data_IF_923744288953
#
_entry.id   IF_923744288953
#
_cell.length_a   1.000
_cell.length_b   1.000
_cell.length_c   1.000
_cell.angle_alpha   90.00
_cell.angle_beta   90.00
_cell.angle_gamma   90.00
#
_symmetry.space_group_name_H-M   'P 1'
#
loop_
_entity.id
_entity.type
_entity.pdbx_description
1 polymer ?
#
# COMPACT_ATOMS: atom_id res chain seq x y z
N UNK A 1 22.92 -13.70 96.41
CA UNK A 1 22.24 -12.51 95.85
C UNK A 1 23.13 -12.31 95.07
N UNK A 2 24.36 -11.92 95.02
CA UNK A 2 25.31 -11.70 94.19
C UNK A 2 25.50 -12.63 92.96
N UNK A 3 25.17 -13.66 92.68
CA UNK A 3 24.95 -14.48 91.73
C UNK A 3 23.96 -14.33 90.82
N UNK A 4 22.78 -13.90 91.21
CA UNK A 4 21.37 -13.83 90.76
C UNK A 4 21.46 -12.70 89.76
N UNK A 5 21.56 -11.55 90.14
CA UNK A 5 22.09 -9.92 90.09
C UNK A 5 23.00 -10.50 88.27
N UNK A 6 23.88 -11.17 88.33
CA UNK A 6 24.78 -11.22 87.45
C UNK A 6 23.76 -11.80 86.39
N UNK A 7 23.47 -13.01 86.75
CA UNK A 7 23.04 -13.58 85.35
C UNK A 7 21.62 -13.25 85.59
N UNK A 8 20.95 -12.08 85.68
CA UNK A 8 19.87 -11.16 85.38
C UNK A 8 20.53 -10.50 84.48
N UNK A 9 21.67 -9.76 85.29
CA UNK A 9 22.19 -8.75 84.03
C UNK A 9 22.59 -8.90 82.46
N UNK A 10 23.57 -10.57 82.50
CA UNK A 10 23.82 -11.46 81.51
C UNK A 10 22.56 -11.83 80.13
N UNK A 11 21.21 -11.92 80.99
CA UNK A 11 19.88 -12.41 80.37
C UNK A 11 19.87 -11.38 79.86
N UNK A 12 19.50 -10.19 80.43
CA UNK A 12 18.97 -8.61 79.77
C UNK A 12 19.99 -8.27 78.50
N UNK A 13 21.39 -8.44 78.81
CA UNK A 13 22.42 -8.09 77.83
C UNK A 13 21.94 -8.64 76.64
N UNK A 14 21.94 -9.93 76.84
CA UNK A 14 21.68 -11.09 75.59
C UNK A 14 20.36 -10.88 74.81
N UNK A 15 19.09 -10.12 75.70
CA UNK A 15 18.11 -9.95 75.21
C UNK A 15 18.67 -8.60 74.43
N UNK A 16 19.06 -7.57 74.70
CA UNK A 16 19.26 -6.49 74.02
C UNK A 16 20.15 -6.87 72.96
N UNK A 17 20.96 -7.49 72.64
CA UNK A 17 22.01 -7.70 71.59
C UNK A 17 21.38 -8.44 70.68
N UNK A 18 20.15 -9.76 70.78
CA UNK A 18 19.14 -10.08 70.15
C UNK A 18 18.65 -8.96 69.06
N UNK A 19 17.61 -8.15 70.00
CA UNK A 19 17.19 -6.91 69.39
C UNK A 19 17.56 -6.09 68.57
N UNK A 20 18.82 -5.53 69.14
CA UNK A 20 19.98 -4.98 68.30
C UNK A 20 20.53 -6.02 66.87
N UNK A 21 20.73 -6.83 67.17
CA UNK A 21 20.88 -7.93 65.85
C UNK A 21 19.61 -8.11 65.04
N UNK A 22 18.30 -8.24 65.00
CA UNK A 22 17.21 -7.85 64.45
C UNK A 22 16.94 -6.79 63.71
N UNK A 23 17.12 -5.46 64.47
CA UNK A 23 17.03 -4.41 63.75
C UNK A 23 18.30 -4.15 62.68
N UNK A 24 19.49 -4.31 62.67
CA UNK A 24 20.30 -4.46 61.77
C UNK A 24 19.69 -5.16 60.87
N UNK A 25 19.38 -6.55 60.87
CA UNK A 25 18.32 -7.23 59.86
C UNK A 25 17.93 -6.97 59.28
N UNK A 26 16.66 -6.01 59.59
CA UNK A 26 15.38 -6.00 59.33
C UNK A 26 15.83 -4.26 58.40
N UNK A 27 16.81 -3.75 58.75
CA UNK A 27 17.37 -2.42 58.37
C UNK A 27 18.29 -2.58 56.80
N UNK A 28 19.15 -3.67 56.55
CA UNK A 28 19.84 -3.93 55.83
C UNK A 28 18.69 -5.01 54.68
N UNK A 29 18.00 -5.88 54.98
CA UNK A 29 16.61 -6.28 54.26
C UNK A 29 15.96 -5.16 53.45
N UNK A 30 15.96 -4.24 54.62
CA UNK A 30 14.94 -3.02 54.01
C UNK A 30 15.40 -2.42 52.65
N UNK A 31 16.77 -1.93 53.20
CA UNK A 31 18.07 -1.34 52.13
C UNK A 31 18.05 -2.12 50.98
N UNK A 32 18.63 -3.90 50.81
CA UNK A 32 18.95 -4.10 49.94
C UNK A 32 17.32 -4.53 49.19
N UNK A 33 16.17 -4.52 49.75
CA UNK A 33 14.71 -4.17 48.77
C UNK A 33 14.69 -3.24 48.34
N UNK A 34 14.93 -2.37 48.52
CA UNK A 34 15.08 -0.81 47.63
C UNK A 34 15.82 -0.63 47.00
N UNK A 35 17.49 -0.95 47.28
CA UNK A 35 18.45 -0.88 45.99
C UNK A 35 17.63 -1.93 44.43
N UNK A 36 16.88 -3.18 44.88
CA UNK A 36 16.42 -4.08 44.35
C UNK A 36 15.76 -3.58 43.53
N UNK A 37 14.53 -2.69 44.00
CA UNK A 37 13.49 -2.14 43.16
C UNK A 37 14.09 -0.95 42.58
N UNK A 38 14.90 -0.16 42.82
CA UNK A 38 15.75 1.09 42.37
C UNK A 38 16.02 0.28 40.80
N UNK A 39 16.86 -0.82 40.83
CA UNK A 39 17.78 -1.14 39.66
C UNK A 39 16.58 -2.05 38.54
N UNK A 40 15.53 -2.27 39.28
CA UNK A 40 14.36 -3.25 38.38
C UNK A 40 13.81 -1.74 37.24
N UNK A 41 13.30 -0.83 38.74
CA UNK A 41 12.68 -0.04 37.56
C UNK A 41 13.59 1.35 36.36
N UNK A 42 15.14 1.24 37.04
CA UNK A 42 15.94 1.70 35.98
C UNK A 42 15.92 0.63 34.73
N UNK A 43 16.05 -0.23 34.86
CA UNK A 43 16.04 -1.10 33.54
C UNK A 43 15.02 -1.22 32.94
N UNK A 44 13.71 -1.30 33.50
CA UNK A 44 12.46 -0.94 32.66
C UNK A 44 12.21 0.47 31.93
N UNK A 45 13.02 1.49 32.79
CA UNK A 45 13.07 2.72 32.11
C UNK A 45 13.52 2.52 30.60
N UNK A 46 15.19 2.34 30.76
CA UNK A 46 15.67 1.71 29.98
C UNK A 46 15.62 1.35 28.99
N UNK A 47 14.88 -0.17 29.14
CA UNK A 47 14.05 -0.39 28.03
C UNK A 47 12.63 -0.25 27.25
N UNK A 48 12.03 0.77 28.14
CA UNK A 48 10.89 1.48 27.39
C UNK A 48 12.06 2.67 26.89
N UNK A 49 13.13 3.37 26.64
CA UNK A 49 13.79 4.02 26.42
C UNK A 49 14.16 3.88 24.84
N UNK A 50 15.10 2.83 25.10
CA UNK A 50 15.18 1.98 23.79
C UNK A 50 14.52 1.39 22.63
N UNK A 51 13.01 1.19 23.33
CA UNK A 51 12.31 0.45 22.44
C UNK A 51 11.30 1.64 21.78
N UNK A 52 11.42 2.69 22.62
CA UNK A 52 10.90 4.42 22.21
C UNK A 52 11.59 4.59 20.37
N UNK A 53 12.78 4.62 20.84
CA UNK A 53 13.92 5.39 19.76
C UNK A 53 13.95 4.17 18.68
N UNK A 54 14.01 2.80 18.95
CA UNK A 54 13.85 1.89 17.79
C UNK A 54 12.65 2.19 16.93
N UNK A 55 11.08 2.38 17.67
CA UNK A 55 10.34 2.58 16.88
C UNK A 55 10.42 4.12 16.32
N UNK A 56 11.02 5.16 16.63
CA UNK A 56 11.33 6.82 15.86
C UNK A 56 11.98 5.94 14.77
N UNK A 57 13.15 5.85 15.02
CA UNK A 57 14.02 4.88 13.71
C UNK A 57 13.56 4.20 12.79
N UNK A 58 12.56 3.54 12.77
CA UNK A 58 11.61 2.85 12.42
C UNK A 58 10.77 3.85 11.55
N UNK A 59 10.00 4.85 12.20
CA UNK A 59 9.29 5.60 11.54
C UNK A 59 10.04 6.60 10.56
N UNK A 60 11.35 7.01 10.83
CA UNK A 60 12.03 8.33 10.05
C UNK A 60 12.84 7.42 9.11
N UNK A 61 12.67 6.41 8.69
CA UNK A 61 13.03 5.05 7.90
C UNK A 61 12.02 4.86 6.70
N UNK A 62 10.88 4.56 7.35
CA UNK A 62 10.06 4.31 6.14
C UNK A 62 9.57 5.84 5.88
N UNK A 63 9.21 7.13 6.56
CA UNK A 63 9.48 8.05 5.95
C UNK A 63 9.88 8.44 5.06
N UNK A 64 11.47 8.37 4.99
CA UNK A 64 12.98 8.53 4.21
C UNK A 64 12.56 7.91 2.51
N UNK A 65 12.25 6.13 3.21
CA UNK A 65 11.76 5.61 1.79
C UNK A 65 10.81 5.96 1.06
N UNK A 66 9.41 6.37 1.53
CA UNK A 66 8.09 7.04 1.33
C UNK A 66 8.53 8.42 0.68
N UNK A 67 9.87 9.17 0.91
CA UNK A 67 10.48 10.45 0.23
C UNK A 67 11.18 10.25 -0.98
N UNK A 68 12.11 9.28 -0.75
CA UNK A 68 12.72 8.66 -1.86
C UNK A 68 12.33 8.14 -3.03
N UNK A 69 10.71 7.29 -2.91
CA UNK A 69 10.18 6.81 -3.84
C UNK A 69 9.30 7.73 -4.58
N UNK A 70 8.73 8.86 -3.92
CA UNK A 70 7.87 10.38 -4.44
C UNK A 70 9.06 10.89 -5.16
N UNK A 71 10.23 11.19 -5.04
CA UNK A 71 11.25 11.98 -5.50
C UNK A 71 11.62 10.98 -6.39
N UNK A 72 11.91 9.81 -6.67
CA UNK A 72 12.19 9.23 -7.59
C UNK A 72 10.87 8.80 -8.88
N UNK A 73 9.48 8.89 -8.45
CA UNK A 73 8.46 8.82 -9.43
C UNK A 73 8.49 10.44 -10.12
N UNK A 74 8.25 11.41 -9.39
CA UNK A 74 8.60 12.74 -9.94
C UNK A 74 9.39 12.57 -10.90
N UNK A 75 10.83 12.49 -10.53
CA UNK A 75 11.80 12.34 -11.98
C UNK A 75 11.37 11.64 -13.04
N UNK A 76 11.20 10.36 -12.93
CA UNK A 76 10.22 9.27 -13.92
C UNK A 76 9.18 10.36 -14.81
N UNK A 77 8.12 10.80 -13.92
CA UNK A 77 6.73 11.22 -14.29
C UNK A 77 7.19 12.67 -15.53
N UNK A 78 8.48 13.15 -14.80
CA UNK A 78 8.54 14.55 -15.83
C UNK A 78 9.62 14.59 -17.05
N UNK A 79 10.33 12.64 -16.99
CA UNK A 79 10.85 12.32 -18.15
C UNK A 79 9.55 11.97 -19.61
N UNK A 80 9.11 11.11 -18.75
CA UNK A 80 7.66 10.63 -19.40
C UNK A 80 6.73 11.79 -20.17
N UNK A 81 6.36 12.72 -19.14
CA UNK A 81 5.54 13.68 -19.96
C UNK A 81 6.61 14.20 -21.26
N UNK A 82 7.97 14.47 -20.86
CA UNK A 82 8.82 15.30 -21.71
C UNK A 82 8.81 14.59 -23.21
N UNK A 83 8.90 13.24 -23.09
CA UNK A 83 8.84 12.48 -24.29
C UNK A 83 7.91 12.72 -25.08
N UNK A 84 6.43 12.83 -24.74
CA UNK A 84 5.69 12.70 -25.59
C UNK A 84 5.68 14.58 -25.99
N UNK A 85 5.69 15.35 -25.28
CA UNK A 85 5.65 16.67 -25.68
C UNK A 85 6.55 16.90 -26.72
N UNK A 86 7.99 16.10 -26.54
CA UNK A 86 9.20 16.51 -28.15
C UNK A 86 9.04 15.96 -28.98
N UNK A 87 8.06 14.95 -28.58
CA UNK A 87 7.18 14.12 -30.42
C UNK A 87 6.49 14.80 -30.70
N UNK A 88 5.44 15.58 -30.03
CA UNK A 88 4.16 16.12 -30.56
C UNK A 88 5.14 17.79 -31.67
N UNK A 89 6.16 18.28 -30.53
CA UNK A 89 6.93 19.61 -31.49
C UNK A 89 7.25 19.37 -32.67
N UNK A 90 8.15 18.10 -32.66
CA UNK A 90 8.88 17.23 -33.69
C UNK A 90 7.79 17.04 -34.76
N UNK A 91 6.79 16.59 -34.48
CA UNK A 91 5.48 16.61 -35.65
C UNK A 91 5.51 17.17 -36.05
N UNK A 92 5.01 18.35 -35.36
CA UNK A 92 4.78 19.87 -35.82
C UNK A 92 5.79 20.21 -37.10
N UNK A 93 6.73 20.40 -36.51
CA UNK A 93 7.69 20.74 -37.38
C UNK A 93 8.35 19.89 -38.61
N UNK A 94 8.01 18.73 -38.68
CA UNK A 94 7.90 17.71 -39.55
C UNK A 94 6.68 17.96 -40.72
N UNK A 95 5.36 18.30 -39.87
CA UNK A 95 4.20 18.96 -40.73
C UNK A 95 4.47 20.44 -41.55
N UNK A 96 5.08 21.00 -40.80
CA UNK A 96 5.56 22.51 -41.40
C UNK A 96 6.75 22.64 -42.39
N UNK A 97 7.67 21.39 -42.42
CA UNK A 97 8.14 20.99 -43.29
C UNK A 97 7.68 20.37 -45.35
N UNK A 98 6.51 19.69 -44.78
CA UNK A 98 5.94 19.09 -45.28
C UNK A 98 4.41 19.37 -46.09
N UNK A 99 4.50 21.18 -45.93
CA UNK A 99 2.84 21.98 -45.91
C UNK A 99 2.04 20.73 -47.52
N UNK A 100 2.46 20.54 -48.54
CA UNK A 100 1.49 20.19 -49.61
C UNK A 100 1.97 18.62 -50.06
N UNK A 101 2.74 17.82 -48.51
CA UNK A 101 2.54 16.20 -48.86
C UNK A 101 1.50 15.89 -47.82
N UNK A 102 -0.12 15.81 -48.37
CA UNK A 102 -1.32 15.54 -47.61
C UNK A 102 -0.84 14.01 -47.09
N UNK A 103 -0.69 13.42 -47.61
CA UNK A 103 0.14 11.65 -46.49
C UNK A 103 0.81 12.18 -45.07
N UNK A 104 1.69 13.15 -45.20
CA UNK A 104 2.86 13.21 -44.60
C UNK A 104 1.82 14.48 -43.37
N UNK A 105 1.19 15.31 -44.00
CA UNK A 105 0.32 15.95 -43.06
C UNK A 105 -0.95 15.24 -42.18
N UNK A 106 -0.99 13.76 -42.93
CA UNK A 106 -2.14 12.80 -41.77
C UNK A 106 -1.60 12.18 -40.77
N UNK A 107 -0.17 11.66 -41.35
CA UNK A 107 0.84 10.93 -40.36
C UNK A 107 1.03 11.94 -39.20
N UNK A 108 1.88 13.02 -39.36
CA UNK A 108 1.93 13.84 -38.03
C UNK A 108 0.73 14.15 -37.62
N UNK A 109 -0.30 14.30 -37.78
CA UNK A 109 -1.75 14.63 -37.09
C UNK A 109 -2.11 13.31 -36.74
N UNK A 110 -1.86 12.22 -36.93
CA UNK A 110 -2.17 10.76 -36.34
C UNK A 110 -1.31 10.71 -34.75
N UNK A 111 -0.09 10.94 -35.33
CA UNK A 111 1.41 10.76 -33.94
C UNK A 111 0.89 11.85 -33.15
N UNK A 112 1.02 13.53 -33.61
CA UNK A 112 0.51 14.43 -32.69
C UNK A 112 -0.82 13.63 -31.73
N UNK A 113 -1.73 13.04 -32.27
CA UNK A 113 -3.28 13.04 -31.41
C UNK A 113 -2.70 11.80 -30.64
N UNK A 114 -2.17 10.66 -30.72
CA UNK A 114 -1.58 9.33 -30.15
C UNK A 114 -1.05 10.15 -28.86
N UNK A 115 0.24 10.99 -29.29
CA UNK A 115 1.11 11.27 -28.04
C UNK A 115 0.52 12.54 -27.28
N UNK A 116 -0.53 13.04 -27.44
CA UNK A 116 -1.35 14.25 -27.19
C UNK A 116 -2.66 13.25 -25.90
N UNK A 117 -2.86 11.69 -26.18
CA UNK A 117 -3.51 10.90 -25.61
C UNK A 117 -2.85 10.46 -24.62
N UNK A 118 -1.53 9.94 -24.71
CA UNK A 118 -0.47 9.26 -24.01
C UNK A 118 -0.31 10.34 -22.82
N UNK A 119 0.00 11.70 -23.09
CA UNK A 119 0.18 12.44 -22.31
C UNK A 119 -1.08 13.22 -21.18
N UNK A 120 -2.23 12.73 -21.63
CA UNK A 120 -3.45 12.97 -21.20
C UNK A 120 -3.54 11.75 -19.83
N UNK A 121 -3.34 10.51 -20.33
CA UNK A 121 -3.00 9.27 -19.55
C UNK A 121 -1.92 9.81 -18.26
N UNK A 122 -1.01 10.17 -18.81
CA UNK A 122 -0.04 10.26 -17.41
C UNK A 122 -0.33 11.19 -16.50
N UNK A 123 -0.74 12.33 -17.24
CA UNK A 123 -1.43 13.77 -16.23
C UNK A 123 -2.31 12.69 -15.20
N UNK A 124 -3.20 12.02 -15.82
CA UNK A 124 -4.42 11.10 -15.19
C UNK A 124 -3.91 10.42 -13.94
N UNK A 125 -2.48 9.84 -14.16
CA UNK A 125 -1.79 9.00 -12.91
C UNK A 125 -1.47 9.55 -12.08
N UNK A 126 -0.77 11.05 -12.18
CA UNK A 126 -0.14 11.95 -11.31
C UNK A 126 -1.11 12.01 -10.62
N UNK A 127 -2.63 12.97 -11.22
CA UNK A 127 -3.31 13.45 -10.14
C UNK A 127 -4.25 12.56 -9.46
N UNK A 128 -3.98 11.44 -10.12
CA UNK A 128 -4.32 9.78 -8.99
C UNK A 128 -3.71 9.67 -7.64
N UNK A 129 -2.33 9.42 -8.25
CA UNK A 129 -1.75 9.48 -7.08
C UNK A 129 -1.38 10.74 -6.18
N UNK A 130 -1.33 12.06 -6.09
CA UNK A 130 -1.99 13.03 -5.58
C UNK A 130 -3.14 12.51 -4.93
N UNK A 131 -4.60 12.16 -5.33
CA UNK A 131 -5.45 11.74 -4.67
C UNK A 131 -5.00 10.46 -3.68
N UNK A 132 -4.70 9.76 -3.97
CA UNK A 132 -4.50 8.77 -2.98
C UNK A 132 -2.83 9.28 -1.32
N UNK A 133 -2.44 10.00 -1.73
CA UNK A 133 -1.57 11.00 -0.80
C UNK A 133 -2.15 11.87 0.15
N UNK A 134 -3.58 12.89 -0.16
CA UNK A 134 -4.34 13.95 0.44
C UNK A 134 -5.31 12.81 1.33
N UNK A 135 -5.66 11.15 1.65
CA UNK A 135 -6.11 10.87 1.90
C UNK A 135 -8.12 10.99 1.19
N UNK A 136 -7.89 11.97 0.25
CA UNK A 136 -9.25 12.28 -0.20
C UNK A 136 -9.74 11.27 -0.75
N UNK A 137 -9.69 9.76 -0.57
CA UNK A 137 -10.56 9.22 -1.78
C UNK A 137 -11.98 8.79 -0.58
N UNK A 138 -12.91 9.49 -0.93
CA UNK A 138 -14.14 8.99 -0.18
C UNK A 138 -14.88 8.74 -1.33
N UNK A 139 -14.66 6.97 -0.37
CA UNK A 139 -15.65 6.21 -1.28
C UNK A 139 -17.40 6.35 -1.32
N UNK A 140 -18.08 6.00 -2.50
CA UNK A 140 -19.61 6.62 -2.26
C UNK A 140 -20.00 5.21 -1.80
N UNK A 141 -21.02 5.73 -0.98
CA UNK A 141 -21.72 4.39 -0.81
C UNK A 141 -22.97 4.25 -1.72
N UNK A 142 -23.08 4.10 -2.94
CA UNK A 142 -24.64 4.17 -3.53
C UNK A 142 -24.83 2.43 -4.06
N UNK A 143 -26.15 2.68 -4.34
CA UNK A 143 -26.89 0.86 -4.62
C UNK A 143 -26.18 1.24 -6.20
N UNK A 144 -26.32 0.14 -6.56
CA UNK A 144 -25.84 -0.23 -8.77
C UNK A 144 -25.89 -1.35 -8.69
N UNK A 145 -26.20 -1.50 -10.29
CA UNK A 145 -26.42 -2.94 -10.38
C UNK A 145 -25.00 -3.49 -11.26
N UNK A 146 -24.50 -4.46 -10.37
CA UNK A 146 -23.05 -5.18 -11.05
C UNK A 146 -22.96 -5.57 -12.26
N UNK A 147 -24.02 -6.67 -12.52
CA UNK A 147 -23.91 -6.73 -14.27
C UNK A 147 -24.29 -5.18 -15.61
N UNK A 148 -24.99 -4.25 -15.18
CA UNK A 148 -25.10 -3.26 -15.95
C UNK A 148 -23.29 -2.73 -15.95
N UNK A 149 -22.31 -2.74 -14.59
CA UNK A 149 -21.09 -2.09 -14.62
C UNK A 149 -20.31 -2.80 -15.64
N UNK A 150 -20.35 -4.49 -15.25
CA UNK A 150 -19.54 -5.40 -15.85
C UNK A 150 -19.71 -5.03 -17.40
N UNK A 151 -20.80 -5.05 -18.14
CA UNK A 151 -21.58 -4.79 -19.83
C UNK A 151 -20.45 -3.36 -19.69
N UNK A 152 -20.85 -2.28 -19.11
CA UNK A 152 -20.08 -1.07 -20.00
C UNK A 152 -18.61 -1.32 -19.86
N UNK A 153 -18.39 -1.86 -19.03
CA UNK A 153 -16.28 -2.42 -18.81
C UNK A 153 -15.98 -3.11 -20.23
N UNK A 154 -16.71 -4.27 -20.43
CA UNK A 154 -16.77 -4.70 -21.94
C UNK A 154 -17.03 -4.38 -23.03
N UNK A 155 -17.87 -3.16 -22.96
CA UNK A 155 -18.07 -2.43 -24.00
C UNK A 155 -17.04 -1.90 -24.57
N UNK A 156 -16.31 -1.10 -23.29
CA UNK A 156 -15.02 -0.11 -23.66
C UNK A 156 -14.01 -1.24 -24.30
N UNK A 157 -13.80 -2.53 -23.32
CA UNK A 157 -12.52 -3.30 -23.33
C UNK A 157 -12.73 -3.81 -25.06
N UNK A 158 -13.92 -4.65 -25.53
CA UNK A 158 -14.11 -4.99 -26.46
C UNK A 158 -13.42 -4.65 -28.11
N UNK A 159 -13.78 -3.14 -28.00
CA UNK A 159 -13.03 -1.87 -28.69
C UNK A 159 -11.69 -2.42 -29.15
N UNK A 160 -10.86 -2.18 -27.77
CA UNK A 160 -8.94 -2.04 -27.73
C UNK A 160 -8.87 -3.54 -28.07
N UNK A 161 -9.58 -4.48 -27.78
CA UNK A 161 -8.94 -5.38 -27.84
C UNK A 161 -9.23 -6.46 -29.16
N UNK A 162 -10.38 -5.76 -30.09
CA UNK A 162 -10.20 -6.11 -31.47
C UNK A 162 -9.17 -5.38 -32.65
N UNK A 163 -9.15 -3.75 -32.12
CA UNK A 163 -7.87 -3.20 -32.30
C UNK A 163 -6.94 -3.87 -32.37
N UNK A 164 -6.34 -4.70 -31.45
CA UNK A 164 -4.79 -5.77 -31.09
C UNK A 164 -5.20 -6.58 -31.77
N UNK A 165 -6.32 -7.29 -32.02
CA UNK A 165 -6.05 -8.80 -32.73
C UNK A 165 -6.05 -9.67 -31.49
N UNK A 166 -6.65 -9.05 -30.37
CA UNK A 166 -6.64 -9.99 -28.78
C UNK A 166 -8.26 -11.22 -28.88
N UNK A 167 -7.93 -11.84 -28.21
CA UNK A 167 -9.49 -12.71 -28.52
C UNK A 167 -10.00 -12.41 -26.47
N UNK A 168 -11.01 -11.80 -26.23
CA UNK A 168 -11.42 -11.24 -25.25
C UNK A 168 -12.43 -12.89 -25.02
N UNK A 169 -12.06 -13.73 -23.31
CA UNK A 169 -13.28 -14.22 -23.54
C UNK A 169 -13.93 -13.95 -21.98
N UNK A 170 -15.03 -14.26 -21.66
CA UNK A 170 -15.49 -14.73 -20.41
C UNK A 170 -16.00 -15.96 -19.83
N UNK A 171 -15.45 -16.35 -18.75
CA UNK A 171 -16.50 -17.20 -18.12
C UNK A 171 -17.16 -17.36 -17.53
N UNK A 172 -18.33 -18.16 -18.02
CA UNK A 172 -20.10 -17.81 -17.52
C UNK A 172 -20.04 -17.59 -16.40
N UNK A 173 -20.52 -16.65 -15.48
CA UNK A 173 -20.97 -16.54 -14.41
C UNK A 173 -22.49 -16.36 -13.91
N UNK A 174 -22.73 -17.02 -12.67
CA UNK A 174 -24.36 -15.97 -12.40
C UNK A 174 -24.02 -15.50 -10.96
N UNK A 175 -24.44 -14.36 -11.08
CA UNK A 175 -23.75 -13.43 -9.50
C UNK A 175 -25.39 -13.77 -8.92
N UNK A 176 -25.34 -13.99 -8.08
CA UNK A 176 -26.88 -14.28 -7.16
C UNK A 176 -27.27 -12.81 -6.94
N UNK A 177 -26.62 -11.73 -6.09
CA UNK A 177 -26.86 -10.93 -6.01
C UNK A 177 -26.79 -9.40 -7.02
N UNK A 178 -27.80 -9.04 -7.90
CA UNK A 178 -27.83 -8.20 -8.87
C UNK A 178 -27.21 -6.76 -8.17
N UNK A 179 -27.67 -6.12 -7.28
CA UNK A 179 -27.68 -4.88 -6.74
C UNK A 179 -27.03 -4.77 -5.67
N UNK A 180 -25.72 -4.37 -5.96
CA UNK A 180 -24.86 -3.78 -4.82
C UNK A 180 -24.67 -2.63 -3.81
N UNK A 181 -24.51 -2.51 -2.85
CA UNK A 181 -24.25 -1.30 -2.12
C UNK A 181 -22.91 -1.21 -2.06
N UNK A 182 -22.08 0.22 -2.27
CA UNK A 182 -20.43 0.19 -2.48
C UNK A 182 -20.46 1.67 -3.06
N UNK A 183 -18.87 1.49 -4.10
CA UNK A 183 -18.26 2.57 -5.11
C UNK A 183 -18.27 1.95 -6.33
N UNK A 184 -19.18 2.00 -7.13
CA UNK A 184 -19.30 1.64 -8.35
C UNK A 184 -18.19 2.82 -8.91
N UNK A 185 -17.69 3.69 -8.89
CA UNK A 185 -16.67 4.39 -9.63
C UNK A 185 -15.10 3.82 -9.48
N UNK A 186 -14.96 3.66 -8.08
CA UNK A 186 -14.22 3.28 -7.86
C UNK A 186 -13.75 1.81 -8.00
N UNK A 187 -15.03 0.77 -8.12
CA UNK A 187 -14.66 -0.29 -8.50
C UNK A 187 -15.01 -0.58 -10.62
N UNK A 188 -15.39 0.33 -11.16
CA UNK A 188 -15.19 0.49 -12.12
C UNK A 188 -13.68 0.64 -12.45
N UNK A 189 -13.09 1.46 -12.11
CA UNK A 189 -11.76 2.23 -12.30
C UNK A 189 -10.58 1.00 -12.34
N UNK A 190 -10.86 0.34 -10.57
CA UNK A 190 -9.88 -1.03 -10.66
C UNK A 190 -10.14 -1.95 -11.87
N UNK A 191 -11.20 -2.46 -12.27
CA UNK A 191 -11.61 -3.06 -12.87
C UNK A 191 -10.85 -3.52 -14.47
N UNK A 192 -11.01 -1.92 -14.59
CA UNK A 192 -10.63 -1.14 -15.98
C UNK A 192 -9.41 -1.15 -16.27
N UNK A 193 -7.88 -0.91 -14.74
CA UNK A 193 -6.80 -0.62 -15.09
C UNK A 193 -6.29 -2.14 -15.07
N UNK A 194 -7.02 -3.00 -14.29
CA UNK A 194 -6.49 -4.31 -14.52
C UNK A 194 -6.31 -5.07 -15.87
N UNK A 195 -7.63 -4.90 -16.23
CA UNK A 195 -7.64 -5.49 -17.82
C UNK A 195 -7.27 -4.51 -18.80
N UNK A 196 -7.27 -2.96 -18.81
CA UNK A 196 -6.32 -2.46 -20.01
C UNK A 196 -4.93 -2.81 -20.06
N UNK A 197 -4.10 -3.01 -18.30
CA UNK A 197 -2.74 -3.58 -18.48
C UNK A 197 -2.99 -5.11 -18.92
N UNK A 198 -3.51 -6.22 -18.79
CA UNK A 198 -3.97 -7.09 -19.90
C UNK A 198 -3.89 -7.10 -21.11
N UNK A 199 -4.95 -5.85 -21.83
CA UNK A 199 -5.05 -5.52 -23.48
C UNK A 199 -3.08 -5.05 -23.64
N UNK A 200 -2.75 -4.00 -23.10
CA UNK A 200 -0.85 -3.40 -23.02
C UNK A 200 0.08 -4.02 -23.51
N UNK A 201 -0.36 -5.54 -22.01
CA UNK A 201 1.04 -6.12 -22.02
C UNK A 201 1.09 -7.50 -22.77
N UNK A 202 -0.02 -7.61 -23.80
CA UNK A 202 -0.39 -8.96 -24.34
C UNK A 202 0.31 -8.86 -25.92
N UNK A 203 0.44 -9.94 -26.04
CA UNK A 203 0.83 -10.66 -27.70
C UNK A 203 0.02 -10.48 -28.62
N UNK A 204 0.80 -9.69 -29.73
CA UNK A 204 -0.32 -10.15 -30.72
C UNK A 204 -1.22 -11.64 -31.07
N UNK A 205 -2.51 -11.62 -31.06
CA UNK A 205 -3.30 -12.78 -31.49
C UNK A 205 -3.28 -13.61 -29.91
N UNK A 206 -2.84 -12.61 -28.35
CA UNK A 206 -3.15 -13.40 -27.38
C UNK A 206 -4.60 -13.55 -27.04
N UNK A 207 -4.84 -13.98 -25.55
CA UNK A 207 -5.91 -14.11 -25.03
C UNK A 207 -5.79 -13.72 -23.48
N UNK A 208 -7.41 -13.12 -23.53
CA UNK A 208 -8.06 -12.40 -22.36
C UNK A 208 -9.17 -13.00 -21.68
N UNK A 209 -9.00 -13.86 -20.75
CA UNK A 209 -10.20 -14.59 -19.83
C UNK A 209 -9.92 -14.02 -18.47
N UNK A 210 -12.00 -13.44 -18.48
CA UNK A 210 -12.26 -12.87 -17.54
C UNK A 210 -12.91 -13.59 -16.79
N UNK A 211 -13.50 -13.76 -15.40
CA UNK A 211 -13.86 -14.70 -14.62
C UNK A 211 -14.77 -14.07 -13.61
N UNK A 212 -15.79 -14.37 -12.98
CA UNK A 212 -16.02 -13.28 -11.55
C UNK A 212 -16.92 -14.37 -11.12
N UNK A 213 -16.53 -14.35 -9.51
CA UNK A 213 -16.70 -15.26 -8.46
C UNK A 213 -17.47 -14.44 -7.50
N UNK A 214 -18.83 -14.95 -6.28
CA UNK A 214 -19.48 -14.53 -5.44
C UNK A 214 -19.17 -15.24 -4.71
N UNK A 215 -18.99 -14.78 -3.65
CA UNK A 215 -19.30 -15.77 -1.77
C UNK A 215 -19.72 -14.65 -1.01
N UNK A 216 -20.54 -15.70 -0.12
CA UNK A 216 -21.09 -15.09 0.98
C UNK A 216 -19.98 -14.87 2.31
N UNK A 217 -19.70 -13.33 2.02
CA UNK A 217 -18.85 -13.07 3.60
C UNK A 217 -19.80 -13.26 4.80
N UNK A 218 -20.98 -12.60 4.80
CA UNK A 218 -21.66 -12.94 6.25
C UNK A 218 -23.01 -12.33 5.98
N UNK A 219 -24.12 -12.32 6.83
CA UNK A 219 -25.01 -12.06 6.39
C UNK A 219 -25.33 -10.02 5.52
N UNK A 220 -24.84 -9.62 5.56
CA UNK A 220 -24.65 -8.20 4.73
C UNK A 220 -23.62 -7.65 3.88
N UNK A 221 -22.42 -8.77 3.93
CA UNK A 221 -21.53 -8.50 2.59
C UNK A 221 -21.56 -9.72 1.90
N UNK A 222 -20.65 -9.52 0.53
CA UNK A 222 -20.17 -10.73 -0.42
C UNK A 222 -18.61 -10.26 -0.47
N UNK A 223 -17.92 -10.92 -1.07
CA UNK A 223 -16.65 -11.10 -1.75
C UNK A 223 -17.14 -11.50 -2.65
N UNK A 224 -16.81 -10.45 -3.37
CA UNK A 224 -16.78 -10.23 -5.13
C UNK A 224 -15.58 -10.43 -5.77
N UNK A 225 -14.87 -11.79 -6.25
CA UNK A 225 -13.86 -12.09 -6.80
C UNK A 225 -13.81 -11.97 -8.21
N UNK A 226 -12.53 -10.60 -8.87
CA UNK A 226 -12.70 -11.06 -10.11
C UNK A 226 -11.10 -11.50 -10.52
N UNK A 227 -11.29 -12.08 -11.59
CA UNK A 227 -10.04 -12.66 -12.14
C UNK A 227 -10.06 -12.18 -13.96
N UNK A 228 -8.53 -11.90 -13.60
CA UNK A 228 -8.28 -11.84 -15.40
C UNK A 228 -6.63 -12.19 -15.66
N UNK A 229 -7.02 -13.34 -16.54
CA UNK A 229 -5.94 -14.10 -17.41
C UNK A 229 -5.86 -13.97 -18.69
N UNK A 230 -4.23 -13.60 -18.78
CA UNK A 230 -3.68 -13.04 -20.18
C UNK A 230 -2.83 -13.77 -20.07
N UNK A 231 -2.22 -14.07 -21.62
CA UNK A 231 -1.65 -14.50 -22.23
C UNK A 231 -0.04 -13.69 -22.59
N UNK A 232 0.03 -12.15 -22.24
CA UNK A 232 0.70 -11.62 -22.05
C UNK A 232 2.36 -11.81 -22.11
N UNK A 233 3.36 -10.92 -21.96
CA UNK A 233 4.66 -11.06 -21.04
C UNK A 233 4.96 -11.62 -19.93
N UNK A 234 3.93 -11.20 -19.50
CA UNK A 234 3.77 -11.47 -17.90
C UNK A 234 5.07 -10.31 -16.40
N UNK A 235 5.06 -11.35 -15.81
CA UNK A 235 5.83 -10.05 -14.82
C UNK A 235 6.95 -10.86 -14.22
N UNK A 236 8.13 -10.43 -14.20
CA UNK A 236 9.31 -10.74 -13.52
C UNK A 236 9.38 -11.29 -11.90
N UNK A 237 9.60 -12.21 -11.60
CA UNK A 237 9.44 -12.34 -10.29
C UNK A 237 9.82 -11.45 -9.20
N UNK A 238 10.48 -10.40 -9.20
CA UNK A 238 11.15 -9.62 -8.73
C UNK A 238 10.16 -8.12 -8.23
N UNK A 239 9.77 -8.08 -10.10
CA UNK A 239 8.67 -7.18 -10.09
C UNK A 239 6.84 -7.60 -9.49
N UNK A 240 6.99 -9.08 -9.19
CA UNK A 240 5.99 -9.19 -8.53
C UNK A 240 6.26 -9.00 -6.99
N UNK A 241 7.30 -9.25 -6.39
CA UNK A 241 7.26 -8.46 -4.91
C UNK A 241 6.42 -7.27 -4.70
N UNK A 242 7.16 -6.09 -5.75
CA UNK A 242 6.83 -4.80 -5.72
C UNK A 242 5.85 -4.18 -6.48
N UNK A 243 5.33 -5.04 -6.93
CA UNK A 243 3.66 -4.54 -8.03
C UNK A 243 2.87 -3.83 -7.34
N UNK A 244 2.52 -4.11 -5.76
CA UNK A 244 1.84 -2.91 -5.37
C UNK A 244 2.47 -2.11 -3.83
N UNK A 245 3.66 -2.05 -4.41
CA UNK A 245 4.86 -0.83 -3.33
C UNK A 245 4.65 -0.05 -3.72
N UNK A 246 4.44 1.66 -2.97
CA UNK A 246 4.55 2.65 -3.65
C UNK A 246 5.88 3.14 -3.26
#
# INVERSE_FOLDING_TARGET
MFIDEQMAFASVFKNLLVVLLLYIFVVASVFAFRRRSNAQLLKIQMMQEEAYKQKLLQEAQRADMANNAKTEFLQRMSHDIRTPINGIRGMIEVADYYKDDLKKQDECRRKIWDASGYLLELINEVLDMSKLESEEIVLENKDFDINRLLHEIREVIEKQVYERGISLSEKEYNLEYRYLNGSPVHLKRILMNIISNAVKYNKEKGEILLSYYETQADDRHILFEFHCKDTGVGMSKEFQKHAFEI
#
